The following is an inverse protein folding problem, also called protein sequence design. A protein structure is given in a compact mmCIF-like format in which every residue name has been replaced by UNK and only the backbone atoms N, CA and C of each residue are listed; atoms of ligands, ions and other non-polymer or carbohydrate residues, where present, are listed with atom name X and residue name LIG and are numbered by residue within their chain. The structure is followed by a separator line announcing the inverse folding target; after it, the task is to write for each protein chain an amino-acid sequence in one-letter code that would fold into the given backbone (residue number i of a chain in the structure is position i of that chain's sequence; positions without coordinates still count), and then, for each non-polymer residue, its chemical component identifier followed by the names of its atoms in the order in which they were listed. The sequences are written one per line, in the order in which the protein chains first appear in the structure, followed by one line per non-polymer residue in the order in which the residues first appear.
data_IF_119237625594
#
_entry.id   IF_119237625594
#
_cell.length_a   1.000
_cell.length_b   1.000
_cell.length_c   1.000
_cell.angle_alpha   90.00
_cell.angle_beta   90.00
_cell.angle_gamma   90.00
#
_symmetry.space_group_name_H-M   'P 1'
#
loop_
_entity.id
_entity.type
_entity.pdbx_description
1 polymer ?
#
# COMPACT_ATOMS: atom_id res chain seq x y z
N UNK A 1 7.18 -23.61 -1.96
CA UNK A 1 6.28 -22.30 -2.17
C UNK A 1 5.60 -21.90 -1.38
N UNK A 2 5.24 -20.55 -1.95
CA UNK A 2 4.20 -19.52 -0.85
C UNK A 2 2.99 -19.94 -0.61
N UNK A 3 2.26 -19.39 0.03
CA UNK A 3 0.77 -19.59 0.27
C UNK A 3 0.14 -18.61 1.00
N UNK A 4 -1.00 -18.61 1.09
CA UNK A 4 -2.21 -17.33 1.30
C UNK A 4 -1.03 -16.31 2.60
N UNK A 5 -1.07 -17.12 3.61
CA UNK A 5 -0.20 -16.74 4.45
C UNK A 5 0.92 -16.09 4.58
N UNK A 6 1.66 -16.61 3.56
CA UNK A 6 3.12 -16.08 3.92
C UNK A 6 2.50 -14.50 2.73
N UNK A 7 2.09 -14.89 1.74
CA UNK A 7 1.22 -13.16 0.72
C UNK A 7 0.70 -12.06 1.53
N UNK A 8 -0.44 -12.39 3.00
CA UNK A 8 -0.29 -11.57 3.83
C UNK A 8 0.77 -10.86 4.41
N UNK A 9 1.39 -11.81 5.14
CA UNK A 9 2.80 -11.13 6.02
C UNK A 9 3.78 -10.77 5.24
N UNK A 10 4.16 -10.96 3.80
CA UNK A 10 4.90 -10.29 3.17
C UNK A 10 4.17 -8.48 3.07
N UNK A 11 3.01 -8.57 2.64
CA UNK A 11 2.36 -7.31 2.40
C UNK A 11 2.26 -6.72 3.73
N UNK A 12 2.44 -7.11 5.15
CA UNK A 12 2.52 -6.57 6.39
C UNK A 12 3.78 -5.99 6.68
N UNK A 13 5.06 -6.78 6.07
CA UNK A 13 6.38 -5.80 6.37
C UNK A 13 6.93 -5.19 5.99
N UNK A 14 6.29 -5.11 4.71
CA UNK A 14 7.19 -3.39 4.10
C UNK A 14 7.54 -2.44 4.72
N UNK A 15 6.84 -1.72 5.84
CA UNK A 15 7.60 -0.96 6.03
C UNK A 15 9.10 -1.28 7.08
N UNK A 16 9.37 -2.34 6.83
CA UNK A 16 10.15 -2.29 7.72
C UNK A 16 11.47 -3.51 7.14
N UNK A 17 10.87 -3.38 5.59
CA UNK A 17 11.96 -4.27 4.84
C UNK A 17 12.83 -3.82 3.79
N UNK A 18 12.74 -2.29 4.41
CA UNK A 18 13.56 -1.50 3.24
C UNK A 18 13.75 0.16 4.11
N UNK A 19 14.89 0.41 4.04
CA UNK A 19 14.89 2.17 4.13
C UNK A 19 15.21 3.08 3.29
N UNK A 20 15.47 2.65 1.71
CA UNK A 20 15.63 3.59 0.76
C UNK A 20 14.74 2.69 -0.50
N UNK A 21 14.10 3.30 -1.60
CA UNK A 21 13.66 2.97 -3.13
C UNK A 21 13.78 4.10 -4.03
N UNK A 22 14.31 3.80 -4.96
CA UNK A 22 14.33 3.85 -6.26
C UNK A 22 13.46 3.53 -7.05
N UNK A 23 12.62 3.96 -7.76
CA UNK A 23 11.37 3.29 -8.51
C UNK A 23 10.38 4.04 -9.72
N UNK A 24 9.73 3.70 -10.86
CA UNK A 24 8.81 4.51 -11.70
C UNK A 24 7.50 3.43 -11.24
N UNK A 25 6.58 4.46 -11.45
CA UNK A 25 5.39 3.94 -11.25
C UNK A 25 4.43 4.54 -12.53
N UNK A 26 3.32 3.52 -13.35
CA UNK A 26 2.55 4.16 -14.10
C UNK A 26 0.82 3.19 -13.46
N UNK A 27 -0.18 4.08 -13.63
CA UNK A 27 -1.01 4.26 -13.07
C UNK A 27 -1.89 4.12 -14.88
N UNK A 28 -3.08 3.54 -14.54
CA UNK A 28 -3.45 2.62 -15.53
C UNK A 28 -5.29 3.11 -15.17
N UNK A 29 -5.68 3.30 -16.14
CA UNK A 29 -7.38 3.40 -15.93
C UNK A 29 -7.57 5.16 -15.55
N UNK A 30 -8.84 5.37 -14.72
CA UNK A 30 -9.24 6.45 -14.23
C UNK A 30 -7.66 7.44 -13.62
N UNK A 31 -6.73 6.56 -13.27
CA UNK A 31 -5.80 7.32 -12.45
C UNK A 31 -4.43 7.11 -13.11
N UNK A 32 -4.82 7.30 -14.34
CA UNK A 32 -3.60 7.27 -15.32
C UNK A 32 -3.08 8.67 -15.76
N UNK A 33 -2.60 9.12 -14.95
CA UNK A 33 -1.49 10.33 -14.75
C UNK A 33 0.07 9.66 -15.87
N UNK A 34 0.63 10.75 -16.18
CA UNK A 34 2.13 10.70 -16.46
C UNK A 34 3.19 9.97 -15.56
N UNK A 35 3.89 8.74 -16.10
CA UNK A 35 4.49 8.21 -15.63
C UNK A 35 6.00 8.82 -15.01
N UNK A 36 6.28 8.51 -13.69
CA UNK A 36 6.58 9.17 -12.81
C UNK A 36 7.87 8.26 -12.26
N UNK A 37 8.97 8.66 -11.98
CA UNK A 37 10.19 7.92 -11.38
C UNK A 37 10.16 9.05 -9.67
N UNK A 38 10.44 8.07 -8.35
CA UNK A 38 10.46 8.18 -7.25
C UNK A 38 12.05 7.98 -6.76
N UNK A 39 12.56 8.47 -5.77
CA UNK A 39 13.30 8.07 -4.67
C UNK A 39 12.93 8.76 -3.54
N UNK A 40 12.54 7.55 -2.75
CA UNK A 40 11.24 7.61 -1.26
C UNK A 40 12.84 7.45 -0.03
N UNK A 41 13.23 8.30 0.38
CA UNK A 41 14.21 7.22 1.94
C UNK A 41 12.94 7.59 2.91
N UNK A 42 12.51 6.36 3.33
CA UNK A 42 12.35 6.40 4.58
C UNK A 42 12.40 6.62 5.79
N UNK A 43 12.34 7.81 6.96
CA UNK A 43 10.75 7.62 7.06
C UNK A 43 10.05 8.99 6.33
N UNK A 44 10.85 9.96 5.64
CA UNK A 44 10.24 11.18 6.06
C UNK A 44 10.68 11.84 4.58
N UNK A 45 11.05 11.25 3.40
CA UNK A 45 11.46 12.04 2.56
C UNK A 45 10.70 11.61 0.62
N UNK A 46 10.39 11.93 -0.11
CA UNK A 46 10.13 11.62 -1.41
C UNK A 46 10.28 12.71 -2.00
N UNK A 47 11.18 12.52 -3.24
CA UNK A 47 11.44 12.99 -4.75
C UNK A 47 10.70 12.61 -5.59
N UNK A 48 9.91 12.97 -6.25
CA UNK A 48 9.32 12.24 -7.71
C UNK A 48 9.99 13.59 -8.75
N UNK A 49 10.02 12.90 -9.96
CA UNK A 49 10.43 13.05 -11.16
C UNK A 49 9.52 12.61 -12.23
N UNK A 50 9.60 13.52 -13.52
CA UNK A 50 8.56 12.56 -14.84
C UNK A 50 10.25 11.56 -15.21
N UNK A 51 9.36 11.08 -16.21
CA UNK A 51 10.55 9.75 -16.76
C UNK A 51 11.50 10.45 -17.02
N UNK A 52 11.52 11.97 -17.62
CA UNK A 52 12.32 12.56 -18.67
C UNK A 52 13.52 13.77 -17.89
N UNK A 53 13.09 13.43 -16.75
CA UNK A 53 14.28 13.79 -15.25
C UNK A 53 13.73 15.70 -14.87
N UNK A 54 12.44 15.64 -15.27
CA UNK A 54 11.77 17.12 -14.67
C UNK A 54 11.41 16.86 -13.39
N UNK A 55 11.85 17.27 -12.16
CA UNK A 55 11.38 17.55 -10.81
C UNK A 55 10.32 18.12 -10.74
N UNK A 56 9.09 17.49 -9.85
CA UNK A 56 7.75 17.63 -10.01
C UNK A 56 7.60 18.01 -8.61
N UNK A 57 7.77 17.49 -7.66
CA UNK A 57 8.42 17.27 -6.53
C UNK A 57 8.87 17.25 -5.25
N UNK A 58 8.91 17.37 -4.11
CA UNK A 58 9.64 16.82 -3.37
C UNK A 58 9.13 17.48 -2.30
N UNK A 59 8.85 16.05 -1.48
CA UNK A 59 7.82 16.03 0.10
C UNK A 59 8.15 15.21 1.44
N UNK A 60 8.41 16.26 2.11
CA UNK A 60 9.24 16.21 3.52
C UNK A 60 7.80 15.97 4.63
N UNK A 61 7.66 14.66 5.07
CA UNK A 61 6.39 14.45 6.21
C UNK A 61 7.18 14.62 7.43
N UNK A 62 6.13 14.92 8.47
CA UNK A 62 6.24 14.67 9.83
C UNK A 62 5.20 13.06 10.31
N UNK A 63 6.18 12.38 11.75
CA UNK A 63 4.91 11.37 11.55
C UNK A 63 3.47 11.65 12.13
N UNK A 64 2.75 11.03 11.97
CA UNK A 64 1.15 11.33 12.28
C UNK A 64 0.89 11.92 13.72
N UNK A 65 -0.17 12.67 13.55
CA UNK A 65 -0.98 13.17 15.10
C UNK A 65 -2.03 12.85 15.22
N UNK A 66 -2.69 12.46 15.73
CA UNK A 66 -3.88 11.90 16.54
C UNK A 66 -4.67 12.51 17.92
N UNK A 67 -6.32 12.96 17.50
CA UNK A 67 -6.34 13.46 18.54
C UNK A 67 -7.11 12.18 19.78
N UNK A 68 -6.81 12.50 20.39
CA UNK A 68 -7.49 11.28 21.65
C UNK A 68 -8.17 12.07 22.70
N UNK A 69 -9.55 11.75 22.67
CA UNK A 69 -10.90 12.23 23.08
C UNK A 69 -10.81 11.33 24.78
N UNK A 70 -10.74 11.62 25.57
CA UNK A 70 -11.19 11.29 27.08
C UNK A 70 -12.71 12.25 27.47
N UNK A 71 -12.97 11.50 28.96
CA UNK A 71 -13.31 11.89 29.78
C UNK A 71 -13.17 13.33 30.26
N UNK A 72 -12.23 13.64 30.57
CA UNK A 72 -11.24 14.79 30.91
C UNK A 72 -11.07 15.34 29.61
N UNK A 73 -10.98 15.69 28.73
CA UNK A 73 -10.68 16.75 27.31
C UNK A 73 -10.18 16.11 26.57
N UNK A 74 -9.93 16.76 25.56
CA UNK A 74 -9.06 16.10 24.41
C UNK A 74 -7.53 16.61 24.28
N UNK A 75 -6.42 15.93 23.58
CA UNK A 75 -4.66 15.84 23.73
C UNK A 75 -4.53 14.92 22.15
N UNK A 76 -3.31 16.26 21.57
CA UNK A 76 -3.10 15.51 20.62
C UNK A 76 -1.84 14.46 20.81
N UNK A 77 -1.63 13.07 20.19
CA UNK A 77 -0.46 11.53 20.66
C UNK A 77 0.06 11.93 19.10
N UNK A 78 1.13 12.32 19.29
CA UNK A 78 2.20 12.08 18.16
C UNK A 78 2.63 10.60 18.00
N UNK A 79 2.15 9.87 16.85
CA UNK A 79 2.52 8.51 16.85
C UNK A 79 3.91 8.53 16.45
N UNK A 80 4.55 7.35 16.74
CA UNK A 80 6.00 7.09 16.24
C UNK A 80 6.37 6.14 14.79
N UNK A 81 7.22 6.69 14.40
CA UNK A 81 7.63 5.67 13.20
C UNK A 81 7.95 4.23 13.25
N UNK A 82 7.69 3.07 12.63
CA UNK A 82 8.23 1.60 12.39
C UNK A 82 9.27 1.18 13.11
N UNK A 83 10.71 2.61 12.79
CA UNK A 83 11.99 2.50 12.73
C UNK A 83 11.87 2.71 14.30
N UNK A 84 11.36 3.98 15.02
CA UNK A 84 11.47 4.14 15.95
C UNK A 84 11.29 3.52 17.42
N UNK A 85 10.88 2.33 16.94
CA UNK A 85 9.95 1.40 18.06
C UNK A 85 10.80 0.13 17.65
N UNK A 86 10.65 -1.03 19.04
CA UNK A 86 11.02 -1.88 18.64
C UNK A 86 10.41 -3.11 17.61
N UNK A 87 11.36 -4.22 16.75
CA UNK A 87 11.02 -4.64 15.91
C UNK A 87 9.80 -5.38 15.65
N UNK A 88 8.55 -5.64 15.14
CA UNK A 88 7.33 -6.23 15.23
C UNK A 88 7.48 -7.92 15.84
N UNK A 89 6.04 -8.39 16.01
CA UNK A 89 6.25 -9.63 15.51
C UNK A 89 6.23 -10.19 14.71
N UNK A 90 7.83 -11.48 14.53
CA UNK A 90 8.40 -11.82 13.14
C UNK A 90 7.33 -13.56 13.68
N UNK A 91 6.94 -14.42 11.91
CA UNK A 91 7.29 -15.20 12.02
C UNK A 91 8.56 -16.01 12.08
N UNK A 92 8.39 -17.64 11.90
CA UNK A 92 10.17 -18.13 12.04
C UNK A 92 10.64 -18.00 10.56
N UNK A 93 9.69 -17.55 9.69
CA UNK A 93 10.16 -17.12 8.22
C UNK A 93 10.82 -15.45 8.22
N UNK A 94 11.34 -14.72 9.29
CA UNK A 94 11.11 -13.69 9.63
C UNK A 94 10.39 -12.64 8.89
N UNK A 95 9.08 -13.00 8.08
CA UNK A 95 7.95 -12.07 7.94
C UNK A 95 7.20 -11.46 9.26
N UNK A 96 6.61 -10.31 9.21
CA UNK A 96 5.51 -9.93 10.29
C UNK A 96 4.42 -10.63 10.25
N UNK A 97 4.02 -11.31 11.63
CA UNK A 97 2.93 -12.01 12.51
C UNK A 97 1.91 -10.83 12.36
N UNK A 98 2.11 -9.80 13.10
CA UNK A 98 1.38 -8.96 13.25
C UNK A 98 1.91 -7.42 13.78
N UNK A 99 1.59 -6.63 13.08
CA UNK A 99 1.68 -5.42 12.98
C UNK A 99 1.44 -4.85 14.49
N UNK A 100 2.02 -3.47 15.52
CA UNK A 100 1.89 -2.61 16.52
C UNK A 100 0.63 -1.64 15.68
N UNK A 101 -0.01 -2.07 16.85
CA UNK A 101 -1.11 -0.73 16.36
C UNK A 101 -0.34 0.66 16.88
N UNK A 102 -0.84 2.10 16.65
CA UNK A 102 -0.49 3.20 17.02
C UNK A 102 0.99 4.03 16.89
N UNK A 103 1.38 3.02 15.48
CA UNK A 103 2.52 3.69 14.81
C UNK A 103 1.84 4.03 13.44
N UNK A 104 3.01 5.78 12.95
CA UNK A 104 2.61 6.40 11.54
C UNK A 104 3.15 5.91 10.55
N UNK A 105 2.77 4.83 10.35
CA UNK A 105 2.93 3.80 9.08
C UNK A 105 2.84 4.51 7.89
N UNK A 106 2.15 5.54 7.19
CA UNK A 106 2.50 5.82 5.68
C UNK A 106 4.01 6.56 5.40
N UNK A 107 4.28 5.76 4.14
CA UNK A 107 5.54 6.68 3.56
C UNK A 107 4.93 8.15 3.21
N UNK A 108 5.97 8.59 2.98
CA UNK A 108 5.67 10.47 2.39
C UNK A 108 5.28 10.32 1.39
N UNK A 109 3.77 10.81 1.21
CA UNK A 109 2.66 10.87 0.20
C UNK A 109 2.88 11.87 -1.44
N UNK A 110 2.95 10.91 -2.52
CA UNK A 110 2.99 11.84 -3.64
C UNK A 110 1.55 11.83 -3.94
N UNK A 111 0.51 12.88 -4.32
CA UNK A 111 -0.50 12.96 -4.62
C UNK A 111 -1.77 12.39 -3.92
N UNK A 112 -1.86 11.28 -3.52
CA UNK A 112 -3.01 10.88 -2.79
C UNK A 112 -2.61 9.00 -2.27
N UNK A 113 -3.28 8.79 -1.47
CA UNK A 113 -3.01 7.55 -0.86
C UNK A 113 -2.65 6.16 -1.56
N UNK A 114 -3.37 6.28 -3.12
CA UNK A 114 -2.69 4.84 -3.51
C UNK A 114 -1.08 5.07 -3.79
N UNK A 115 -0.34 6.10 -3.49
CA UNK A 115 0.41 6.22 -3.35
C UNK A 115 1.16 5.47 -2.27
N UNK A 116 0.05 5.94 -1.22
CA UNK A 116 0.79 5.17 0.04
C UNK A 116 0.58 3.62 0.30
N UNK A 117 -0.56 3.07 -0.11
CA UNK A 117 -0.98 1.75 -0.75
C UNK A 117 -0.34 0.82 -1.07
N UNK A 118 0.70 1.64 -2.14
CA UNK A 118 1.29 0.98 -3.44
C UNK A 118 2.78 0.45 -2.06
N UNK A 119 2.91 1.64 -1.85
CA UNK A 119 4.60 1.05 -0.14
C UNK A 119 3.86 0.51 0.80
N UNK A 120 2.97 0.74 1.63
CA UNK A 120 2.68 -0.33 2.72
C UNK A 120 0.86 -0.94 2.39
N UNK A 121 1.11 -2.24 1.92
CA UNK A 121 0.03 -2.80 0.87
C UNK A 121 -0.51 -3.50 2.21
N UNK A 122 -0.72 -3.11 3.54
CA UNK A 122 -1.20 -4.00 4.03
C UNK A 122 -2.62 -4.21 4.07
N UNK A 123 -3.66 -3.49 3.61
CA UNK A 123 -4.85 -3.80 3.29
C UNK A 123 -5.05 -5.00 2.20
N UNK A 124 -3.93 -5.58 1.60
CA UNK A 124 -3.89 -6.81 1.14
C UNK A 124 -4.14 -7.78 2.02
N UNK A 125 -3.40 -7.83 3.20
CA UNK A 125 -3.59 -8.97 4.40
C UNK A 125 -4.53 -8.90 5.08
N UNK A 126 -4.80 -7.48 6.10
CA UNK A 126 -5.69 -7.38 7.13
C UNK A 126 -7.40 -6.81 6.84
N UNK A 127 -8.14 -7.13 7.02
CA UNK A 127 -9.46 -6.97 7.31
C UNK A 127 -9.79 -6.27 8.34
N UNK A 128 -10.36 -4.96 8.42
CA UNK A 128 -11.78 -4.93 9.51
C UNK A 128 -12.49 -4.69 9.72
N UNK A 129 -13.73 -4.46 11.03
CA UNK A 129 -14.90 -4.33 10.98
C UNK A 129 -15.30 -3.04 10.51
N UNK A 130 -16.16 -2.92 9.98
CA UNK A 130 -16.69 -2.05 9.55
C UNK A 130 -17.51 -0.86 10.43
N UNK A 131 -18.09 -1.64 11.17
CA UNK A 131 -18.78 -0.82 12.41
C UNK A 131 -17.83 -0.70 13.68
N UNK A 132 -16.86 -1.67 14.07
CA UNK A 132 -15.45 -1.16 14.85
C UNK A 132 -14.61 -0.83 15.05
N UNK A 133 -14.04 -1.00 13.34
CA UNK A 133 -12.77 -0.45 13.39
C UNK A 133 -11.63 -1.52 13.75
N UNK A 134 -11.92 -2.74 14.42
CA UNK A 134 -11.08 -3.89 14.79
C UNK A 134 -10.73 -4.30 13.75
N UNK A 135 -8.99 -4.59 13.83
CA UNK A 135 -8.83 -6.46 13.09
C UNK A 135 -9.76 -7.29 13.03
N UNK A 136 -10.71 -7.75 11.87
CA UNK A 136 -11.55 -8.85 12.25
C UNK A 136 -11.24 -9.86 10.83
N UNK A 137 -10.08 -9.89 10.50
CA UNK A 137 -9.59 -10.97 9.69
C UNK A 137 -9.31 -10.79 8.45
N UNK A 138 -8.92 -11.39 7.47
CA UNK A 138 -8.56 -11.09 5.69
C UNK A 138 -8.98 -9.98 5.00
N UNK A 139 -8.05 -9.24 4.86
CA UNK A 139 -9.30 -8.15 3.74
C UNK A 139 -9.33 -8.58 2.87
N UNK A 140 -8.58 -9.56 1.94
CA UNK A 140 -8.90 -10.40 0.92
C UNK A 140 -8.55 -11.73 1.12
N UNK A 141 -9.52 -12.58 -0.21
CA UNK A 141 -9.51 -14.08 -0.42
C UNK A 141 -8.46 -13.81 -1.18
N UNK A 142 -7.34 -14.88 -1.07
CA UNK A 142 -5.92 -15.05 -1.85
C UNK A 142 -6.51 -16.48 -2.64
N UNK A 143 -5.92 -16.64 -3.95
CA UNK A 143 -6.05 -17.87 -4.42
C UNK A 143 -4.40 -18.15 -4.41
N UNK A 144 -4.14 -18.98 -5.06
CA UNK A 144 -2.68 -19.73 -5.40
C UNK A 144 -2.01 -18.76 -5.22
N UNK A 145 -0.53 -18.83 -4.90
CA UNK A 145 0.72 -17.85 -5.01
C UNK A 145 1.21 -18.55 -5.66
N UNK A 146 2.21 -17.58 -6.69
CA UNK A 146 2.80 -18.03 -7.35
C UNK A 146 4.07 -17.24 -7.35
N UNK A 147 5.01 -17.88 -7.24
CA UNK A 147 6.58 -17.34 -7.82
C UNK A 147 6.94 -16.79 -9.32
N UNK A 148 7.18 -15.36 -9.67
CA UNK A 148 7.10 -15.07 -10.33
C UNK A 148 8.60 -13.99 -11.07
N UNK A 149 8.98 -13.47 -11.67
CA UNK A 149 9.88 -12.71 -11.28
C UNK A 149 8.93 -10.68 -12.59
N UNK A 150 9.14 -10.21 -11.62
CA UNK A 150 8.53 -8.72 -12.23
C UNK A 150 9.71 -7.59 -12.21
N UNK A 151 10.15 -7.30 -13.49
CA UNK A 151 11.12 -6.41 -13.41
C UNK A 151 12.62 -6.74 -13.50
N UNK A 152 12.91 -7.66 -13.24
CA UNK A 152 14.48 -8.86 -13.19
C UNK A 152 14.46 -8.91 -11.23
N UNK A 153 13.37 -8.73 -10.62
CA UNK A 153 13.48 -9.59 -9.71
C UNK A 153 11.73 -10.23 -9.15
N UNK A 154 12.78 -11.26 -8.11
CA UNK A 154 11.62 -11.95 -7.40
C UNK A 154 10.34 -11.29 -7.09
N UNK A 155 9.32 -11.80 -7.50
CA UNK A 155 7.63 -11.09 -6.74
C UNK A 155 7.04 -12.46 -6.37
N UNK A 156 5.82 -11.95 -5.71
CA UNK A 156 4.93 -12.96 -5.45
C UNK A 156 3.72 -12.76 -6.62
N UNK A 157 2.79 -13.69 -7.14
CA UNK A 157 1.63 -13.06 -7.93
C UNK A 157 0.36 -13.95 -7.37
N UNK A 158 -0.79 -13.49 -6.76
CA UNK A 158 -1.40 -14.03 -6.41
C UNK A 158 -2.92 -13.31 -7.35
N UNK A 159 -4.22 -13.95 -7.71
CA UNK A 159 -5.43 -13.51 -7.76
C UNK A 159 -6.02 -13.13 -6.49
N UNK A 160 -6.70 -12.02 -6.34
CA UNK A 160 -7.63 -11.77 -5.33
C UNK A 160 -9.03 -11.42 -5.09
N UNK A 161 -9.40 -11.52 -4.14
CA UNK A 161 -11.18 -10.75 -3.95
C UNK A 161 -11.02 -9.91 -2.83
N UNK A 162 -11.97 -9.25 -2.58
CA UNK A 162 -12.30 -8.08 -1.82
C UNK A 162 -12.90 -8.99 -1.01
N UNK A 163 -12.59 -9.13 0.66
CA UNK A 163 -14.00 -9.60 1.37
C UNK A 163 -14.88 -8.01 2.05
N UNK A 164 -15.98 -9.02 2.18
CA UNK A 164 -16.56 -7.78 2.76
C UNK A 164 -15.89 -6.78 4.43
N UNK A 165 -14.82 -7.21 4.48
CA UNK A 165 -13.70 -7.32 5.94
C UNK A 165 -12.68 -5.77 5.29
N UNK A 166 -12.69 -5.76 3.76
CA UNK A 166 -11.59 -5.14 3.15
C UNK A 166 -11.98 -3.28 3.77
N UNK A 167 -11.01 -3.13 4.20
CA UNK A 167 -10.65 -1.77 4.86
C UNK A 167 -9.35 -1.16 3.87
N UNK A 168 -9.72 -0.27 2.82
CA UNK A 168 -8.84 0.21 1.77
C UNK A 168 -7.82 1.27 3.16
N UNK A 169 -6.30 1.83 2.63
CA UNK A 169 -6.53 2.94 3.06
C UNK A 169 -6.71 3.79 3.05
N UNK A 170 -7.37 4.34 1.68
CA UNK A 170 -8.65 5.39 0.95
C UNK A 170 -9.37 4.67 0.63
N UNK A 171 -11.02 5.29 0.66
CA UNK A 171 -12.00 4.90 -0.11
C UNK A 171 -11.85 4.96 -1.71
N UNK A 172 -11.81 6.11 -2.02
CA UNK A 172 -11.40 6.88 -2.96
C UNK A 172 -10.11 6.37 -3.86
N UNK A 173 -9.71 5.56 -3.70
CA UNK A 173 -7.90 4.98 -3.82
C UNK A 173 -7.19 4.05 -3.59
N UNK A 174 -8.62 3.06 -3.35
CA UNK A 174 -8.08 1.62 -2.68
C UNK A 174 -7.30 0.57 -4.05
N UNK A 175 -6.46 0.03 -3.35
CA UNK A 175 -5.86 -1.05 -4.86
C UNK A 175 -6.52 -2.28 -5.09
N UNK A 176 -7.77 -2.48 -4.79
CA UNK A 176 -8.48 -2.99 -5.15
C UNK A 176 -10.06 -2.61 -4.78
N UNK A 177 -10.52 -1.93 -6.11
CA UNK A 177 -12.08 -1.77 -5.82
C UNK A 177 -12.92 -2.58 -5.82
N UNK A 178 -13.59 -2.50 -4.74
CA UNK A 178 -15.14 -3.05 -4.33
C UNK A 178 -16.55 -1.82 -4.27
N UNK A 179 -17.83 -2.86 -4.29
CA UNK A 179 -18.76 -2.14 -4.09
C UNK A 179 -19.22 -1.48 -3.21
N UNK A 180 -18.72 -2.44 -1.83
CA UNK A 180 -19.11 -2.02 -0.71
C UNK A 180 -18.00 -0.49 -0.33
N UNK A 181 -17.30 -0.60 -0.36
CA UNK A 181 -16.28 0.73 -0.22
C UNK A 181 -16.57 1.84 -0.93
N UNK A 182 -16.68 1.62 -2.29
CA UNK A 182 -17.59 2.79 -2.98
C UNK A 182 -18.90 3.63 -2.73
N UNK A 183 -19.34 2.02 -1.81
CA UNK A 183 -20.71 2.66 -1.44
C UNK A 183 -20.41 3.51 0.18
N UNK A 184 -19.74 3.13 0.55
CA UNK A 184 -19.14 4.00 2.16
C UNK A 184 -18.66 5.39 2.16
N UNK A 185 -18.20 5.29 0.60
CA UNK A 185 -17.37 6.50 0.46
C UNK A 185 -18.00 7.72 -0.22
N UNK A 186 -18.91 7.12 -1.34
CA UNK A 186 -19.87 7.92 -2.20
C UNK A 186 -21.12 7.59 -2.08
N UNK A 187 -21.68 6.80 -1.24
CA UNK A 187 -22.76 6.46 -1.14
C UNK A 187 -23.42 5.69 -2.38
N UNK A 188 -25.02 4.90 -2.08
CA UNK A 188 -25.22 3.65 -2.76
C UNK A 188 -26.11 3.98 -3.92
N UNK A 189 -25.98 5.46 -4.66
CA UNK A 189 -26.30 5.45 -5.95
C UNK A 189 -24.65 5.96 -6.64
N UNK A 190 -24.03 5.58 -6.30
CA UNK A 190 -22.33 6.05 -7.14
C UNK A 190 -22.11 4.86 -7.53
N UNK A 191 -22.13 4.78 -9.15
CA UNK A 191 -21.91 4.17 -10.02
C UNK A 191 -22.68 2.75 -10.18
N UNK A 192 -24.05 3.09 -10.12
CA UNK A 192 -25.16 2.21 -10.19
C UNK A 192 -24.88 1.06 -10.69
N UNK A 193 -24.55 1.39 -12.33
CA UNK A 193 -24.57 1.26 -13.09
C UNK A 193 -23.56 -0.15 -14.18
N UNK A 194 -22.17 0.36 -12.84
CA UNK A 194 -21.17 -0.38 -13.04
C UNK A 194 -21.22 -1.68 -12.87
N UNK A 195 -20.85 -2.57 -13.11
CA UNK A 195 -20.14 -3.85 -13.12
C UNK A 195 -18.63 -3.93 -12.37
N UNK A 196 -18.83 -4.02 -11.03
CA UNK A 196 -17.83 -4.28 -10.04
C UNK A 196 -16.60 -5.52 -10.22
N UNK A 197 -15.48 -5.20 -10.52
CA UNK A 197 -14.65 -6.52 -10.58
C UNK A 197 -14.81 -7.15 -9.77
N UNK A 198 -14.16 -8.33 -9.62
CA UNK A 198 -14.43 -8.94 -8.32
C UNK A 198 -12.97 -10.26 -8.30
N UNK A 199 -12.58 -9.96 -9.43
CA UNK A 199 -11.05 -10.17 -8.95
C UNK A 199 -10.10 -9.64 -9.80
N UNK A 200 -8.70 -9.59 -8.84
CA UNK A 200 -7.85 -8.57 -9.30
C UNK A 200 -6.21 -9.47 -9.40
N UNK A 201 -5.35 -9.65 -10.32
CA UNK A 201 -4.36 -9.83 -10.27
C UNK A 201 -3.79 -8.65 -9.23
N UNK A 202 -2.66 -8.96 -8.41
CA UNK A 202 -1.66 -7.89 -7.27
C UNK A 202 -0.29 -8.92 -7.32
N UNK A 203 0.54 -8.19 -7.54
CA UNK A 203 1.79 -8.47 -7.40
C UNK A 203 2.90 -7.87 -6.55
N UNK A 204 3.45 -8.64 -4.87
CA UNK A 204 4.50 -8.23 -4.26
C UNK A 204 5.88 -8.20 -4.36
N UNK A 205 6.60 -7.36 -4.74
CA UNK A 205 8.27 -7.90 -4.52
C UNK A 205 8.92 -8.45 -3.54
N UNK A 206 9.67 -9.58 -3.34
CA UNK A 206 9.54 -10.53 -2.33
C UNK A 206 10.26 -9.88 -1.65
N UNK A 207 11.29 -8.95 -1.91
CA UNK A 207 12.52 -8.48 -1.37
C UNK A 207 11.75 -7.06 -0.28
N UNK A 208 11.22 -6.23 -0.86
CA UNK A 208 10.28 -5.08 0.09
C UNK A 208 8.90 -5.16 0.80
N UNK A 209 8.31 -5.91 0.02
CA UNK A 209 7.04 -6.52 0.26
C UNK A 209 5.89 -5.11 -0.36
N UNK A 210 6.61 -4.44 -1.09
CA UNK A 210 5.44 -3.20 -2.36
C UNK A 210 5.17 -3.99 -3.30
N UNK A 211 3.96 -3.06 -3.13
CA UNK A 211 2.80 -3.89 -4.47
C UNK A 211 3.13 -3.60 -5.61
N UNK A 212 3.83 -4.00 -6.56
CA UNK A 212 4.56 -3.89 -7.63
C UNK A 212 3.40 -3.82 -9.04
N UNK A 213 2.53 -4.49 -8.73
CA UNK A 213 1.74 -4.82 -9.90
C UNK A 213 0.17 -4.57 -8.93
N UNK A 214 -1.20 -3.74 -9.67
CA UNK A 214 -2.42 -4.42 -9.29
C UNK A 214 -2.80 -4.40 -11.10
N UNK A 215 -3.87 -5.66 -10.75
CA UNK A 215 -5.43 -4.58 -12.48
C UNK A 215 -5.97 -5.79 -12.07
N UNK A 216 -7.26 -5.29 -12.20
CA UNK A 216 -8.76 -5.70 -12.18
C UNK A 216 -8.90 -6.07 -13.85
N UNK A 217 -9.18 -7.84 -13.09
CA UNK A 217 -9.49 -8.85 -14.33
C UNK A 217 -10.92 -8.91 -15.06
N UNK A 218 -11.60 -7.88 -14.90
CA UNK A 218 -13.37 -8.13 -14.93
C UNK A 218 -13.50 -6.74 -14.79
N UNK A 219 -15.27 -6.86 -14.74
CA UNK A 219 -15.98 -5.94 -15.24
C UNK A 219 -15.70 -4.28 -15.84
N UNK A 220 -16.32 -3.16 -15.05
CA UNK A 220 -16.24 -1.64 -15.90
C UNK A 220 -15.10 -1.44 -16.00
N UNK A 221 -14.10 -1.58 -15.12
CA UNK A 221 -12.54 -1.17 -14.61
C UNK A 221 -11.67 -2.30 -15.16
N UNK A 222 -11.97 -2.69 -15.89
CA UNK A 222 -10.70 -4.38 -16.63
C UNK A 222 -9.68 -3.39 -16.86
N UNK A 223 -8.35 -4.27 -16.53
CA UNK A 223 -7.16 -3.75 -17.12
C UNK A 223 -6.94 -2.10 -16.34
N UNK A 224 -7.49 -1.86 -15.40
CA UNK A 224 -7.44 -0.47 -14.45
C UNK A 224 -6.33 -1.30 -12.93
N UNK A 225 -5.42 -0.47 -12.44
CA UNK A 225 -4.85 -0.35 -11.75
C UNK A 225 -3.35 0.30 -11.83
N UNK A 226 -1.99 -0.51 -11.40
CA UNK A 226 -0.76 -0.18 -11.71
C UNK A 226 0.44 -0.97 -12.03
N UNK A 227 1.28 -0.39 -12.49
CA UNK A 227 2.73 -1.55 -12.42
C UNK A 227 3.85 -0.41 -12.11
N UNK A 228 4.62 -0.64 -11.38
CA UNK A 228 5.37 0.07 -10.81
C UNK A 228 6.67 -1.13 -10.74
N UNK A 229 7.62 -0.80 -11.28
CA UNK A 229 9.37 -0.80 -11.20
C UNK A 229 10.24 -0.30 -10.60
N UNK A 230 10.68 -1.60 -9.19
CA UNK A 230 11.73 -1.00 -8.51
C UNK A 230 13.35 -1.37 -9.44
N UNK A 231 13.82 -0.26 -9.24
CA UNK A 231 15.07 0.49 -9.48
C UNK A 231 16.48 0.05 -8.72
N UNK A 232 16.51 0.22 -7.56
CA UNK A 232 17.09 0.02 -6.11
C UNK A 232 16.33 0.07 -5.07
N UNK A 233 17.23 -0.74 -3.91
CA UNK A 233 16.55 -0.75 -3.02
C UNK A 233 17.81 -0.70 -1.92
N UNK A 234 17.45 0.26 -0.76
CA UNK A 234 18.95 0.31 0.35
C UNK A 234 19.74 1.32 -0.56
N UNK A 235 19.76 1.96 -1.40
CA UNK A 235 20.77 2.72 -2.40
C UNK A 235 21.10 3.66 -0.90
N UNK A 236 22.11 4.34 -1.27
CA UNK A 236 22.44 5.20 -0.22
C UNK A 236 21.74 7.06 -0.72
N UNK A 237 21.13 7.48 -0.24
CA UNK A 237 20.32 8.62 -0.60
C UNK A 237 21.09 10.20 0.06
N UNK A 238 21.35 10.43 -0.24
CA UNK A 238 22.06 12.18 0.18
C UNK A 238 20.95 13.14 0.29
N UNK A 239 21.02 13.75 1.31
CA UNK A 239 20.24 14.62 1.61
C UNK A 239 19.97 16.24 0.36
N UNK A 240 21.59 15.97 -0.28
CA UNK A 240 21.54 16.75 -1.89
C UNK A 240 20.16 16.14 -2.90
N UNK A 241 19.93 14.51 -2.99
CA UNK A 241 18.81 14.45 -3.59
C UNK A 241 17.58 15.33 -3.60
N UNK A 242 17.27 15.40 -1.93
CA UNK A 242 16.32 16.09 -1.89
C UNK A 242 16.10 17.86 -1.53
N UNK A 243 16.14 19.07 -2.04
CA UNK A 243 16.07 20.01 -2.07
C UNK A 243 15.06 20.95 -1.78
#
# INVERSE_FOLDING_TARGET
MPDAADFRALARSSPWRWSTLRFTVRWRGERALGPVRAWLRRPDVVRVETLDGHLLQVVRESPQRVGVLTSGGGYDRRLPWPEDVPAPLLRPDGLVAERPDGLSYDAPMYQDYAWVAVLDPVELADGRDPETGERAGPGLTIETVTEIEHGGRPAWEAVVRPTPLYEPRCGCCSLVRSRLVDRYEWGEASFADAEYPTEYLVRLDVQTGVCVWTEALDGTWVGTGHVLRIEAVDEPMDDALFP
#
